data_IF_356636210207
#
_entry.id   IF_356636210207
#
_cell.length_a   1.000
_cell.length_b   1.000
_cell.length_c   1.000
_cell.angle_alpha   90.00
_cell.angle_beta   90.00
_cell.angle_gamma   90.00
#
_symmetry.space_group_name_H-M   'P 1'
#
loop_
_entity.id
_entity.type
_entity.pdbx_description
1 polymer ?
#
# COMPACT_ATOMS: atom_id res chain seq x y z
N UNK A 1 -0.37 6.34 -6.98
CA UNK A 1 0.53 6.05 -7.81
C UNK A 1 0.21 4.45 -8.72
N UNK A 2 -0.65 3.90 -7.85
CA UNK A 2 -1.61 2.49 -8.99
C UNK A 2 -2.09 2.83 -9.54
N UNK A 3 -3.25 3.67 -9.26
CA UNK A 3 -4.54 4.36 -10.52
C UNK A 3 -3.81 5.38 -11.54
N UNK A 4 -2.90 6.13 -11.43
CA UNK A 4 -1.86 6.24 -12.78
C UNK A 4 -2.15 5.65 -13.62
N UNK A 5 -1.40 4.22 -13.29
CA UNK A 5 -0.99 3.31 -13.91
C UNK A 5 -1.51 1.96 -14.47
N UNK A 6 -3.43 1.96 -14.06
CA UNK A 6 -4.18 1.30 -14.61
C UNK A 6 -3.80 0.02 -14.13
N UNK A 7 -3.42 -0.51 -13.21
CA UNK A 7 -2.64 -1.54 -12.70
C UNK A 7 -4.42 -2.09 -11.93
N UNK A 8 -4.26 -3.67 -12.56
CA UNK A 8 -5.59 -4.33 -12.08
C UNK A 8 -5.45 -4.50 -10.32
N UNK A 9 -6.13 -3.99 -9.65
CA UNK A 9 -6.00 -3.97 -8.34
C UNK A 9 -7.26 -5.31 -7.97
N UNK A 10 -6.57 -5.68 -6.86
CA UNK A 10 -7.35 -7.23 -7.01
C UNK A 10 -7.44 -7.14 -5.14
N UNK A 11 -8.95 -7.78 -4.73
CA UNK A 11 -8.66 -7.94 -3.29
C UNK A 11 -7.78 -8.92 -2.01
N UNK A 12 -7.28 -8.50 -1.16
CA UNK A 12 -6.18 -9.22 -0.31
C UNK A 12 -7.14 -10.18 0.14
N UNK A 13 -6.72 -11.48 0.03
CA UNK A 13 -7.65 -12.53 0.36
C UNK A 13 -7.55 -12.61 2.09
N UNK A 14 -6.79 -12.26 2.60
CA UNK A 14 -6.46 -12.22 4.42
C UNK A 14 -6.20 -10.83 4.77
N UNK A 15 -7.52 -9.94 4.38
CA UNK A 15 -6.72 -8.03 5.26
C UNK A 15 -6.28 -8.08 6.34
N UNK A 16 -5.36 -7.62 6.82
CA UNK A 16 -4.51 -6.91 7.95
C UNK A 16 -4.21 -5.64 8.25
N UNK A 17 -3.92 -5.57 9.39
CA UNK A 17 -2.99 -4.00 9.51
C UNK A 17 -1.59 -4.38 10.15
N UNK A 18 -1.22 -3.32 8.73
CA UNK A 18 0.27 -2.85 8.97
C UNK A 18 0.26 -1.34 10.37
N UNK A 19 1.29 -1.95 11.09
CA UNK A 19 1.71 -1.66 12.09
C UNK A 19 2.78 -0.11 11.73
N UNK A 20 2.55 1.23 11.77
CA UNK A 20 3.53 1.68 11.47
C UNK A 20 4.71 1.64 12.67
N UNK A 21 6.17 1.73 12.54
CA UNK A 21 6.94 1.94 13.64
C UNK A 21 7.33 2.91 14.21
N UNK A 22 7.36 3.05 15.31
CA UNK A 22 7.99 3.88 16.02
C UNK A 22 8.92 4.57 16.02
N UNK A 23 9.78 4.44 14.85
CA UNK A 23 10.59 5.12 14.43
C UNK A 23 10.44 6.99 14.24
N UNK A 24 11.63 7.33 14.83
CA UNK A 24 11.39 9.08 14.33
C UNK A 24 11.49 9.48 12.92
N UNK A 25 11.73 8.83 11.91
CA UNK A 25 11.71 8.94 10.59
C UNK A 25 10.86 8.29 9.63
N UNK A 26 9.91 7.70 10.42
CA UNK A 26 8.21 6.95 10.43
C UNK A 26 7.04 7.74 11.20
N UNK A 27 7.35 9.15 11.68
CA UNK A 27 6.39 9.41 12.49
C UNK A 27 5.19 10.13 12.18
N UNK A 28 4.87 9.86 10.66
CA UNK A 28 3.89 10.39 9.98
C UNK A 28 3.13 9.68 9.23
N UNK A 29 3.40 8.03 9.51
CA UNK A 29 3.08 7.06 9.13
C UNK A 29 1.99 6.60 9.80
N UNK A 30 0.73 6.27 9.78
CA UNK A 30 -0.46 5.81 10.32
C UNK A 30 -0.40 4.43 10.36
N UNK A 31 -1.17 3.29 11.52
CA UNK A 31 -0.88 2.39 10.85
C UNK A 31 -2.85 2.33 9.79
N UNK A 32 -2.34 1.26 9.03
CA UNK A 32 -3.24 1.17 8.02
C UNK A 32 -3.62 -0.50 7.46
N UNK A 33 -5.03 -0.40 7.16
CA UNK A 33 -6.03 -1.62 7.39
C UNK A 33 -5.54 -2.07 5.49
N UNK A 34 -4.62 -2.80 5.37
CA UNK A 34 -4.20 -3.34 4.07
C UNK A 34 -5.80 -4.77 3.35
N UNK A 35 -6.10 -4.07 2.52
CA UNK A 35 -7.33 -4.57 1.62
C UNK A 35 -7.36 -5.14 0.48
N UNK A 36 -6.18 -4.65 0.20
CA UNK A 36 -5.96 -4.42 -1.64
C UNK A 36 -4.55 -4.40 -2.16
N UNK A 37 -4.37 -5.78 -2.62
CA UNK A 37 -2.84 -5.97 -3.55
C UNK A 37 -2.87 -5.57 -5.03
N UNK A 38 -1.96 -5.34 -5.18
CA UNK A 38 -1.37 -5.44 -6.82
C UNK A 38 -0.45 -5.93 -7.72
N UNK A 39 -0.14 -6.44 -9.25
CA UNK A 39 0.83 -7.32 -9.51
C UNK A 39 1.35 -6.54 -10.63
N UNK A 40 2.72 -6.27 -10.15
CA UNK A 40 3.73 -4.79 -10.97
C UNK A 40 4.46 -5.85 -11.65
N UNK A 41 4.47 -6.14 -13.21
CA UNK A 41 5.57 -6.66 -13.73
C UNK A 41 6.55 -5.43 -13.99
N UNK A 42 7.81 -5.98 -13.78
CA UNK A 42 9.00 -4.81 -13.55
C UNK A 42 10.39 -5.54 -14.28
N UNK A 43 11.21 -4.86 -14.93
CA UNK A 43 12.42 -5.37 -15.94
C UNK A 43 13.49 -4.52 -15.34
N UNK A 44 14.55 -5.21 -14.83
CA UNK A 44 15.90 -4.69 -14.50
C UNK A 44 16.96 -5.72 -15.45
N UNK A 45 17.29 -4.76 -16.27
CA UNK A 45 18.59 -5.03 -17.47
C UNK A 45 17.81 -6.67 -18.05
N UNK A 46 18.17 -7.33 -18.08
CA UNK A 46 17.97 -8.67 -18.66
C UNK A 46 17.25 -9.73 -17.58
N UNK A 47 16.62 -9.16 -16.33
CA UNK A 47 15.77 -10.12 -15.24
C UNK A 47 14.35 -9.38 -15.33
N UNK A 48 13.64 -10.02 -16.00
CA UNK A 48 11.72 -9.86 -15.79
C UNK A 48 11.40 -10.65 -15.08
N UNK A 49 10.25 -10.15 -14.05
CA UNK A 49 9.58 -11.00 -13.06
C UNK A 49 8.31 -10.07 -12.52
N UNK A 50 7.66 -10.69 -12.13
CA UNK A 50 6.37 -9.86 -11.60
C UNK A 50 6.02 -10.22 -10.03
N UNK A 51 6.32 -9.09 -9.13
CA UNK A 51 5.80 -9.61 -7.71
C UNK A 51 4.05 -8.68 -7.37
N UNK A 52 3.76 -9.45 -6.36
CA UNK A 52 2.55 -8.86 -5.61
C UNK A 52 2.60 -7.95 -4.74
N UNK A 53 2.36 -6.89 -4.54
CA UNK A 53 2.79 -5.77 -3.67
C UNK A 53 1.26 -5.45 -3.04
N UNK A 54 1.53 -5.24 -1.46
CA UNK A 54 -0.07 -4.25 -0.91
C UNK A 54 -0.26 -3.22 -1.46
N UNK A 55 -1.44 -2.97 -1.30
CA UNK A 55 -1.93 -1.02 -1.79
C UNK A 55 -1.87 -0.29 -0.47
N UNK A 56 -0.76 0.64 -0.50
CA UNK A 56 -1.15 1.65 0.80
C UNK A 56 -1.19 2.90 0.55
N UNK A 57 -1.96 3.68 1.15
CA UNK A 57 -1.93 5.26 0.86
C UNK A 57 -0.19 5.82 0.96
N UNK A 58 0.33 6.63 0.05
CA UNK A 58 1.37 6.74 0.12
C UNK A 58 2.44 8.26 1.02
N UNK A 59 1.13 8.84 1.13
CA UNK A 59 1.67 9.42 2.61
C UNK A 59 -0.11 10.48 2.85
N UNK A 60 -0.83 11.16 3.93
CA UNK A 60 -0.35 11.67 5.15
C UNK A 60 -1.30 11.06 6.36
N UNK A 61 -0.81 11.13 7.56
CA UNK A 61 -1.99 11.05 8.41
C UNK A 61 -2.92 12.10 7.93
N UNK A 62 -4.31 11.82 7.18
CA UNK A 62 -5.52 12.68 6.96
C UNK A 62 -6.53 11.97 8.31
N UNK A 63 -5.97 11.65 9.13
CA UNK A 63 -6.90 11.76 10.52
C UNK A 63 -8.19 10.66 10.11
N UNK A 64 -8.48 9.46 10.77
CA UNK A 64 -9.16 9.05 11.37
C UNK A 64 -10.57 9.22 11.89
N UNK A 65 -10.15 10.97 11.88
CA UNK A 65 -11.65 11.43 11.92
C UNK A 65 -12.89 11.76 10.91
N UNK A 66 -12.33 11.34 10.10
CA UNK A 66 -13.44 11.28 8.51
C UNK A 66 -14.93 10.05 8.71
N UNK A 67 -13.86 8.78 9.28
CA UNK A 67 -14.51 7.39 8.83
C UNK A 67 -15.83 7.70 9.70
N UNK A 68 -15.78 8.47 11.18
CA UNK A 68 -16.97 8.74 12.12
C UNK A 68 -18.01 9.70 12.33
N UNK A 69 -18.08 10.31 11.25
CA UNK A 69 -19.19 11.48 11.13
C UNK A 69 -20.58 10.44 10.08
#
# INVERSE_FOLDING_TARGET
MVEKWRLPVLQHPDPYILYSLEDPEFKDMADVLVTKQVRVSFKIGEYEDEVLCDVVPSKTRQTYHDLRK
#
